data_IF_771713110668
#
_entry.id   IF_771713110668
#
_cell.length_a   1.000
_cell.length_b   1.000
_cell.length_c   1.000
_cell.angle_alpha   90.00
_cell.angle_beta   90.00
_cell.angle_gamma   90.00
#
_symmetry.space_group_name_H-M   'P 1'
#
loop_
_entity.id
_entity.type
_entity.pdbx_description
1 polymer ?
#
# COMPACT_ATOMS: atom_id res chain seq x y z
N UNK A 1 -32.91 7.75 -15.05
CA UNK A 1 -33.41 7.09 -14.65
C UNK A 1 -32.67 5.79 -14.77
N UNK A 2 -32.17 5.46 -16.13
CA UNK A 2 -31.02 4.21 -16.63
C UNK A 2 -29.86 3.81 -15.84
N UNK A 3 -29.40 5.31 -15.51
CA UNK A 3 -27.88 5.07 -14.61
C UNK A 3 -28.11 4.02 -13.69
N UNK A 4 -29.03 4.72 -12.63
CA UNK A 4 -29.89 3.79 -11.07
C UNK A 4 -30.49 2.46 -11.19
N UNK A 5 -31.01 1.88 -12.54
CA UNK A 5 -32.18 1.07 -12.84
C UNK A 5 -31.18 -0.40 -13.51
N UNK A 6 -30.33 0.62 -13.92
CA UNK A 6 -29.47 -0.33 -15.08
C UNK A 6 -27.96 -0.71 -14.83
N UNK A 7 -27.25 0.61 -14.87
CA UNK A 7 -25.92 0.79 -14.93
C UNK A 7 -25.16 0.46 -13.67
N UNK A 8 -26.15 1.17 -12.73
CA UNK A 8 -25.27 0.82 -11.22
C UNK A 8 -25.29 -0.47 -10.36
N UNK A 9 -27.16 -1.59 -10.49
CA UNK A 9 -26.97 -2.57 -10.18
C UNK A 9 -25.90 -3.66 -10.98
N UNK A 10 -25.30 -3.32 -12.47
CA UNK A 10 -24.56 -4.19 -13.48
C UNK A 10 -22.86 -4.26 -12.43
N UNK A 11 -22.28 -2.83 -12.18
CA UNK A 11 -21.42 -2.26 -11.39
C UNK A 11 -21.08 -2.65 -9.63
N UNK A 12 -22.36 -2.66 -9.25
CA UNK A 12 -22.52 -2.91 -7.61
C UNK A 12 -21.27 -3.75 -7.33
N UNK A 13 -21.48 -4.94 -7.76
CA UNK A 13 -20.03 -5.93 -7.38
C UNK A 13 -19.10 -5.85 -7.39
N UNK A 14 -18.57 -5.04 -8.52
CA UNK A 14 -17.03 -4.27 -8.39
C UNK A 14 -16.46 -2.92 -7.73
N UNK A 15 -17.91 -2.34 -7.61
CA UNK A 15 -17.60 -1.31 -6.55
C UNK A 15 -18.24 -1.30 -4.90
N UNK A 16 -18.19 -2.36 -4.72
CA UNK A 16 -18.33 -3.26 -3.26
C UNK A 16 -17.45 -4.01 -2.96
N UNK A 17 -16.57 -4.63 -4.49
CA UNK A 17 -15.19 -5.25 -4.13
C UNK A 17 -14.43 -3.86 -3.82
N UNK A 18 -14.30 -2.90 -4.45
CA UNK A 18 -13.06 -1.87 -4.59
C UNK A 18 -12.75 -1.82 -3.29
N UNK A 19 -14.73 -0.92 -2.86
CA UNK A 19 -14.91 -0.46 -0.93
C UNK A 19 -14.02 -1.72 -0.11
N UNK A 20 -14.44 -2.82 -0.14
CA UNK A 20 -14.18 -3.90 0.95
C UNK A 20 -12.41 -3.89 0.84
N UNK A 21 -11.28 -4.25 -0.65
CA UNK A 21 -10.27 -3.91 -0.80
C UNK A 21 -9.86 -2.57 -0.32
N UNK A 22 -10.43 -1.35 -0.53
CA UNK A 22 -9.47 -0.28 -0.16
C UNK A 22 -9.81 -0.04 1.64
N UNK A 23 -11.00 -0.39 2.50
CA UNK A 23 -10.82 -0.89 3.51
C UNK A 23 -10.00 -1.56 3.89
N UNK A 24 -10.14 -3.27 3.38
CA UNK A 24 -8.75 -3.80 4.11
C UNK A 24 -7.36 -3.16 4.28
N UNK A 25 -7.24 -2.74 3.04
CA UNK A 25 -5.76 -1.97 2.78
C UNK A 25 -5.60 -0.36 3.82
N UNK A 26 -7.28 0.25 4.46
CA UNK A 26 -6.72 1.28 5.14
C UNK A 26 -6.64 0.88 6.15
N UNK A 27 -7.31 -0.46 7.05
CA UNK A 27 -7.57 -1.01 8.29
C UNK A 27 -5.42 -1.48 8.37
N UNK A 28 -4.74 -2.02 7.55
CA UNK A 28 -3.67 -2.49 8.08
C UNK A 28 -2.55 -1.57 7.42
N UNK A 29 -2.68 -0.17 7.17
CA UNK A 29 -2.02 1.23 6.90
C UNK A 29 -1.75 1.56 8.55
N UNK A 30 0.11 1.56 8.22
CA UNK A 30 0.50 2.26 9.52
C UNK A 30 1.05 3.80 10.05
N UNK A 31 1.80 3.95 8.43
CA UNK A 31 3.01 5.11 8.80
C UNK A 31 2.07 6.25 9.09
N UNK A 32 0.86 6.59 7.91
CA UNK A 32 -0.13 7.52 8.02
C UNK A 32 -1.00 8.04 9.24
N UNK A 33 -1.55 6.82 10.12
CA UNK A 33 -2.11 7.02 11.19
C UNK A 33 -1.34 7.19 12.29
N UNK A 34 0.47 7.03 12.54
CA UNK A 34 1.43 6.81 13.56
C UNK A 34 1.50 8.27 13.04
N UNK A 35 2.10 8.79 12.17
CA UNK A 35 2.68 10.74 12.03
C UNK A 35 1.23 11.60 11.84
N UNK A 36 -0.17 11.17 12.25
CA UNK A 36 -0.57 11.74 12.48
C UNK A 36 -1.25 11.60 13.90
N UNK A 37 -0.54 10.91 14.80
CA UNK A 37 -1.35 10.73 16.02
C UNK A 37 -2.38 10.07 16.48
N UNK A 38 -3.16 9.66 15.39
CA UNK A 38 -4.31 8.82 15.25
C UNK A 38 -4.15 7.29 15.82
N UNK A 39 -4.76 6.97 16.67
CA UNK A 39 -5.09 5.13 17.81
C UNK A 39 -5.67 4.84 16.80
N UNK A 40 -5.01 3.74 16.18
CA UNK A 40 -5.40 2.86 15.15
C UNK A 40 -4.95 1.41 15.55
N UNK A 41 -5.91 0.66 15.25
CA UNK A 41 -5.44 -1.06 15.30
C UNK A 41 -4.12 -1.25 14.90
N UNK A 42 -3.67 -0.65 14.08
CA UNK A 42 -1.99 -0.69 13.64
C UNK A 42 -0.99 -0.30 14.53
N UNK A 43 -1.51 0.93 14.85
CA UNK A 43 -0.36 2.01 15.63
C UNK A 43 -0.45 1.40 17.37
N UNK A 44 -1.70 0.64 17.66
CA UNK A 44 -1.57 0.31 18.93
C UNK A 44 -0.98 -1.36 19.22
N UNK A 45 -0.85 -2.02 17.42
CA UNK A 45 0.01 -3.03 17.37
C UNK A 45 1.10 -2.63 17.44
N UNK A 46 1.57 -1.55 17.08
CA UNK A 46 3.04 -1.70 17.05
C UNK A 46 3.72 -1.32 18.28
N UNK A 47 2.64 -0.37 19.10
CA UNK A 47 3.14 0.08 20.31
C UNK A 47 3.21 -0.78 21.57
N UNK A 48 2.15 -1.59 21.30
CA UNK A 48 1.99 -2.75 22.55
C UNK A 48 2.94 -3.63 22.51
N UNK A 49 3.46 -4.11 20.85
CA UNK A 49 4.07 -5.05 20.62
C UNK A 49 5.66 -4.79 21.35
N UNK A 50 6.60 -4.04 21.40
CA UNK A 50 7.45 -3.65 22.34
C UNK A 50 7.43 -3.65 23.82
N UNK A 51 6.33 -3.96 24.18
CA UNK A 51 5.87 -4.50 25.81
C UNK A 51 5.23 -5.47 25.93
N UNK A 52 4.38 -5.75 25.32
CA UNK A 52 3.20 -6.22 25.55
C UNK A 52 3.15 -7.62 24.75
N UNK A 53 3.92 -8.34 24.17
CA UNK A 53 3.87 -9.10 22.98
C UNK A 53 2.45 -10.42 23.10
N UNK A 54 2.31 -10.94 24.30
CA UNK A 54 1.10 -11.21 24.08
C UNK A 54 0.25 -10.65 23.44
N UNK A 55 -0.66 -9.83 24.37
CA UNK A 55 -1.69 -8.78 23.78
C UNK A 55 -1.70 -8.04 22.52
N UNK A 56 -0.33 -7.84 21.79
CA UNK A 56 -0.02 -7.62 20.23
C UNK A 56 -0.45 -9.24 19.31
N UNK A 57 0.29 -9.91 19.90
CA UNK A 57 -0.04 -10.80 19.35
C UNK A 57 -2.36 -11.24 19.22
N UNK A 58 -2.48 -11.04 20.19
CA UNK A 58 -4.06 -11.21 20.17
C UNK A 58 -4.58 -9.72 19.46
N UNK A 59 -3.95 -8.83 19.08
CA UNK A 59 -4.55 -7.84 17.98
C UNK A 59 -4.01 -7.98 16.76
N UNK A 60 -3.20 -8.64 16.22
CA UNK A 60 -2.86 -9.38 15.15
C UNK A 60 -3.49 -10.39 14.63
N UNK A 61 -3.90 -11.14 15.21
CA UNK A 61 -5.21 -12.38 15.14
C UNK A 61 -6.20 -11.52 14.87
N UNK A 62 -7.33 -10.49 15.05
CA UNK A 62 -8.04 -9.85 15.34
C UNK A 62 -7.90 -9.22 14.42
N UNK A 63 -6.85 -8.72 13.99
CA UNK A 63 -6.57 -8.09 12.33
C UNK A 63 -6.63 -8.77 11.65
N UNK A 64 -5.71 -9.90 11.56
CA UNK A 64 -6.07 -11.22 10.49
C UNK A 64 -7.48 -11.31 10.52
N UNK A 65 -7.87 -11.81 11.35
CA UNK A 65 -9.94 -11.97 10.96
C UNK A 65 -10.62 -11.29 10.68
N UNK A 66 -9.97 -10.05 11.09
CA UNK A 66 -11.06 -8.74 9.90
C UNK A 66 -10.85 -8.98 8.33
N UNK A 67 -9.20 -9.27 8.07
CA UNK A 67 -8.72 -9.61 7.31
C UNK A 67 -9.26 -10.57 6.34
N UNK A 68 -9.54 -11.91 6.68
CA UNK A 68 -10.42 -13.06 6.32
C UNK A 68 -11.64 -12.37 6.29
N UNK A 69 -12.87 -11.86 7.11
CA UNK A 69 -14.03 -11.62 6.86
C UNK A 69 -13.99 -11.05 5.61
N UNK A 70 -13.09 -9.65 5.65
CA UNK A 70 -13.26 -8.86 4.13
C UNK A 70 -12.70 -9.84 3.16
N UNK A 71 -12.45 -10.53 3.11
CA UNK A 71 -12.26 -11.30 1.80
C UNK A 71 -13.45 -12.38 1.89
N UNK A 72 -13.76 -13.10 2.60
CA UNK A 72 -14.75 -13.67 2.49
C UNK A 72 -16.30 -12.34 1.48
N UNK A 73 -16.79 -11.80 2.32
CA UNK A 73 -17.62 -10.85 1.81
C UNK A 73 -16.75 -10.40 0.47
N UNK A 74 -16.02 -10.14 0.11
CA UNK A 74 -15.33 -9.75 -1.07
C UNK A 74 -15.85 -11.22 -2.40
N UNK A 75 -15.43 -12.37 -1.68
CA UNK A 75 -16.05 -13.19 -2.72
C UNK A 75 -17.27 -13.39 -3.22
N UNK A 76 -17.97 -13.41 -1.55
CA UNK A 76 -19.26 -13.45 -1.81
C UNK A 76 -20.06 -12.40 -2.84
N UNK A 77 -19.05 -11.14 -2.90
CA UNK A 77 -19.73 -9.99 -3.13
C UNK A 77 -19.54 -10.41 -5.38
N UNK A 78 -18.21 -11.40 -5.29
CA UNK A 78 -18.04 -11.18 -6.79
C UNK A 78 -18.49 -12.54 -7.16
N UNK A 79 -19.31 -13.83 -6.63
CA UNK A 79 -20.15 -14.70 -6.54
C UNK A 79 -21.65 -14.34 -7.06
N UNK A 80 -21.97 -13.36 -6.52
CA UNK A 80 -23.37 -12.61 -7.25
C UNK A 80 -23.47 -12.12 -9.12
N UNK A 81 -21.96 -12.21 -9.14
CA UNK A 81 -21.88 -12.08 -10.72
C UNK A 81 -22.35 -12.69 -11.57
N UNK A 82 -23.87 -12.91 -11.61
CA UNK A 82 -24.49 -13.61 -13.13
C UNK A 82 -23.95 -13.38 -14.08
N UNK A 83 -23.45 -13.86 -14.84
CA UNK A 83 -22.71 -13.70 -15.99
C UNK A 83 -23.66 -13.40 -16.94
N UNK A 84 -23.65 -11.78 -17.11
CA UNK A 84 -24.23 -11.41 -18.28
C UNK A 84 -23.37 -11.03 -19.35
N UNK A 85 -23.61 -12.73 -19.94
CA UNK A 85 -23.30 -12.64 -21.56
C UNK A 85 -24.04 -12.20 -22.35
N UNK A 86 -23.51 -11.49 -23.32
CA UNK A 86 -24.57 -10.47 -24.44
C UNK A 86 -24.58 -12.15 -25.32
N UNK A 87 -25.93 -12.49 -25.36
CA UNK A 87 -26.11 -13.13 -26.33
C UNK A 87 -25.94 -13.67 -27.86
N UNK A 88 -25.16 -12.00 -27.98
CA UNK A 88 -24.38 -12.25 -29.31
C UNK A 88 -23.36 -12.03 -29.53
N UNK A 89 -22.45 -12.81 -28.70
CA UNK A 89 -21.16 -12.85 -28.97
C UNK A 89 -20.58 -12.14 -29.83
N UNK A 90 -20.65 -10.95 -29.71
CA UNK A 90 -20.16 -9.45 -30.34
C UNK A 90 -18.94 -8.51 -29.04
N UNK A 91 -18.28 -8.54 -29.18
CA UNK A 91 -17.67 -7.80 -28.21
C UNK A 91 -18.43 -6.32 -27.91
N UNK A 92 -18.92 -6.03 -26.65
CA UNK A 92 -19.51 -5.32 -26.22
C UNK A 92 -19.35 -4.10 -27.39
N UNK A 93 -20.19 -3.19 -27.82
CA UNK A 93 -19.99 -1.57 -27.91
C UNK A 93 -20.05 -0.85 -26.18
N UNK A 94 -18.77 -0.63 -26.44
CA UNK A 94 -18.57 0.87 -25.28
C UNK A 94 -19.52 1.45 -25.62
N UNK A 95 -20.85 1.32 -24.75
CA UNK A 95 -21.84 2.77 -24.97
C UNK A 95 -21.05 4.14 -24.39
N UNK A 96 -20.31 4.95 -25.63
CA UNK A 96 -19.91 6.24 -25.42
C UNK A 96 -21.08 6.96 -24.91
N UNK A 97 -20.89 7.52 -23.68
CA UNK A 97 -21.76 8.59 -23.35
C UNK A 97 -21.31 10.01 -23.60
N UNK A 98 -21.92 10.47 -24.80
CA UNK A 98 -21.19 11.90 -24.98
C UNK A 98 -22.06 13.08 -24.10
N UNK A 99 -21.00 13.54 -23.17
CA UNK A 99 -21.00 14.24 -22.80
C UNK A 99 -21.26 15.59 -22.62
N UNK A 100 -21.20 15.91 -24.35
CA UNK A 100 -21.40 17.17 -25.19
C UNK A 100 -19.99 18.02 -24.77
N UNK A 101 -20.29 19.21 -25.74
CA UNK A 101 -18.95 19.73 -26.35
C UNK A 101 -18.32 20.55 -24.47
N UNK A 102 -18.85 21.10 -23.64
CA UNK A 102 -18.37 21.56 -22.61
C UNK A 102 -18.00 20.58 -21.63
N UNK A 103 -19.01 19.62 -21.30
CA UNK A 103 -18.99 18.74 -20.59
C UNK A 103 -17.93 17.65 -20.05
N UNK A 104 -17.22 17.37 -21.15
CA UNK A 104 -16.29 16.55 -21.15
C UNK A 104 -14.81 17.40 -20.58
N UNK A 105 -14.60 18.52 -21.06
CA UNK A 105 -13.32 19.44 -20.76
C UNK A 105 -14.02 19.90 -19.44
N UNK A 106 -14.98 20.15 -18.70
CA UNK A 106 -15.19 19.88 -17.26
C UNK A 106 -14.96 19.16 -16.44
N UNK A 107 -15.23 18.10 -16.84
CA UNK A 107 -14.92 16.90 -16.26
C UNK A 107 -13.28 16.35 -16.27
N UNK A 108 -12.89 16.89 -17.37
CA UNK A 108 -11.74 16.31 -17.31
C UNK A 108 -10.57 17.45 -16.51
N UNK A 109 -11.50 18.83 -16.34
CA UNK A 109 -10.85 19.61 -15.75
C UNK A 109 -10.63 19.33 -14.31
N UNK A 110 -11.93 19.01 -13.90
CA UNK A 110 -11.99 18.39 -12.49
C UNK A 110 -10.62 16.53 -11.99
N UNK A 111 -10.55 16.09 -13.20
CA UNK A 111 -10.03 15.09 -13.08
C UNK A 111 -8.46 15.29 -12.59
N UNK A 112 -7.94 16.23 -13.51
CA UNK A 112 -6.69 17.05 -13.81
C UNK A 112 -6.30 17.61 -12.56
N UNK A 113 -7.16 18.48 -11.89
CA UNK A 113 -7.32 19.24 -10.45
C UNK A 113 -6.78 17.95 -9.61
N UNK A 114 -7.92 17.06 -9.26
CA UNK A 114 -7.98 16.16 -8.59
C UNK A 114 -6.73 15.37 -8.53
N UNK A 115 -6.14 14.92 -9.46
CA UNK A 115 -4.89 14.23 -9.72
C UNK A 115 -3.99 14.72 -9.15
N UNK A 116 -3.69 15.97 -10.04
CA UNK A 116 -2.23 17.18 -9.29
C UNK A 116 -2.63 17.29 -7.63
N UNK A 117 -3.34 17.40 -6.95
CA UNK A 117 -3.44 17.74 -5.64
C UNK A 117 -3.26 16.09 -4.57
N UNK A 118 -3.82 15.23 -5.43
CA UNK A 118 -3.75 13.83 -4.30
C UNK A 118 -2.40 12.84 -4.80
N UNK A 119 -1.78 13.09 -5.56
CA UNK A 119 -0.21 12.63 -6.52
C UNK A 119 0.60 13.79 -6.81
N UNK A 120 0.81 14.50 -7.38
CA UNK A 120 1.61 15.46 -7.69
C UNK A 120 2.10 16.53 -6.92
N UNK A 121 0.91 17.40 -6.34
CA UNK A 121 1.47 17.96 -5.19
C UNK A 121 2.13 17.62 -3.92
N UNK A 122 1.86 16.27 -3.32
CA UNK A 122 2.72 15.99 -1.91
C UNK A 122 3.66 15.67 -2.34
N UNK A 123 4.26 14.99 -3.46
CA UNK A 123 5.72 14.76 -4.13
C UNK A 123 6.51 16.26 -4.42
N UNK A 124 5.59 17.17 -4.76
CA UNK A 124 6.43 18.39 -4.87
C UNK A 124 6.56 19.13 -3.62
N UNK A 125 5.81 19.12 -2.73
CA UNK A 125 5.55 19.06 -1.51
C UNK A 125 6.64 18.64 -0.31
N UNK A 126 6.96 17.61 -0.63
CA UNK A 126 8.29 16.57 0.03
C UNK A 126 9.67 17.26 -0.51
N UNK A 127 9.65 17.59 -2.35
CA UNK A 127 10.77 17.77 -2.47
C UNK A 127 11.56 19.41 -2.10
N UNK A 128 10.37 20.19 -2.02
CA UNK A 128 10.68 21.28 -1.00
C UNK A 128 11.02 21.16 -0.01
N UNK A 129 10.25 20.37 0.86
CA UNK A 129 10.78 19.90 2.46
C UNK A 129 12.40 19.83 2.31
N UNK A 130 12.67 18.93 1.58
CA UNK A 130 14.34 18.98 1.42
C UNK A 130 15.55 20.29 1.79
N UNK A 131 14.52 21.07 0.96
CA UNK A 131 15.35 22.37 0.83
C UNK A 131 15.14 23.35 1.77
N UNK A 132 14.41 23.30 3.07
CA UNK A 132 13.91 23.70 3.95
C UNK A 132 15.23 23.74 5.29
N UNK A 133 14.73 25.19 6.04
CA UNK A 133 16.29 25.00 7.06
C UNK A 133 15.85 24.19 7.96
N UNK A 134 14.27 24.25 8.49
CA UNK A 134 13.51 23.41 9.90
C UNK A 134 12.14 23.01 8.71
N UNK A 135 11.63 21.84 9.07
CA UNK A 135 10.61 21.28 8.90
C UNK A 135 9.26 22.27 8.96
N UNK A 136 8.42 22.51 7.84
CA UNK A 136 7.21 22.69 7.88
C UNK A 136 7.43 24.57 7.47
N UNK A 137 8.55 25.31 7.33
CA UNK A 137 8.58 26.26 7.41
C UNK A 137 8.86 27.00 5.79
N UNK A 138 7.86 27.22 5.70
CA UNK A 138 7.27 27.65 4.09
C UNK A 138 7.27 29.41 4.05
N UNK A 139 7.76 29.91 4.68
CA UNK A 139 7.95 31.81 4.88
C UNK A 139 8.34 32.01 3.80
N UNK A 140 9.69 31.21 2.63
CA UNK A 140 10.01 31.64 1.90
C UNK A 140 8.62 31.95 0.38
N UNK A 141 7.86 31.32 0.71
CA UNK A 141 6.45 31.40 -0.44
C UNK A 141 5.74 32.70 -0.33
N UNK A 142 5.76 33.19 0.67
CA UNK A 142 4.87 34.48 1.09
C UNK A 142 6.54 36.08 1.28
N UNK A 143 7.51 36.18 1.79
CA UNK A 143 8.27 36.91 1.83
C UNK A 143 9.25 36.56 0.00
N UNK A 144 9.07 35.92 -0.77
CA UNK A 144 9.68 35.71 -1.69
C UNK A 144 11.52 35.52 -1.43
N UNK A 145 11.86 35.56 -0.18
CA UNK A 145 13.50 35.58 0.02
C UNK A 145 13.30 33.91 0.30
N UNK A 146 14.41 33.21 -1.17
CA UNK A 146 14.42 32.15 -0.63
C UNK A 146 16.46 32.21 -0.64
N UNK A 147 16.57 33.07 0.18
CA UNK A 147 17.97 32.90 0.74
C UNK A 147 18.02 31.72 1.93
N UNK A 148 17.26 31.50 2.18
CA UNK A 148 17.18 30.66 3.23
C UNK A 148 17.22 28.95 2.99
N UNK A 149 17.09 28.88 1.73
CA UNK A 149 17.29 27.55 1.26
C UNK A 149 18.33 27.11 1.63
N UNK A 150 18.59 25.54 2.01
CA UNK A 150 19.57 24.52 1.88
C UNK A 150 19.67 23.61 1.82
N UNK A 151 20.83 23.19 1.18
CA UNK A 151 20.95 21.62 0.84
C UNK A 151 22.07 21.18 1.85
N UNK A 152 21.70 21.45 2.54
CA UNK A 152 23.08 21.24 3.74
C UNK A 152 22.28 19.04 4.40
N UNK A 153 20.78 19.18 3.88
CA UNK A 153 20.74 17.42 3.87
C UNK A 153 20.87 16.30 3.06
N UNK A 154 21.79 17.35 2.08
CA UNK A 154 21.63 16.12 0.70
C UNK A 154 23.33 15.96 0.69
N UNK A 155 24.09 17.05 1.09
CA UNK A 155 25.76 17.40 0.46
C UNK A 155 26.50 17.38 2.20
N UNK A 156 26.24 17.75 3.58
CA UNK A 156 26.96 17.75 4.24
C UNK A 156 27.61 16.50 4.33
N UNK A 157 28.81 16.94 4.89
CA UNK A 157 29.88 15.64 5.27
C UNK A 157 30.38 15.29 5.93
N UNK A 158 29.52 16.31 7.18
CA UNK A 158 29.89 16.67 8.54
C UNK A 158 28.41 16.50 9.29
N UNK A 159 28.30 15.57 10.54
CA UNK A 159 27.33 15.27 10.96
C UNK A 159 26.72 17.23 11.01
N UNK A 160 25.04 17.07 11.67
CA UNK A 160 24.50 18.37 11.21
C UNK A 160 24.12 18.30 12.61
N UNK A 161 24.54 18.66 13.56
CA UNK A 161 24.18 19.19 14.76
C UNK A 161 23.32 19.99 14.76
N UNK A 162 21.64 20.06 14.96
CA UNK A 162 20.67 20.72 15.28
C UNK A 162 20.14 20.45 16.89
N UNK A 163 20.42 21.44 17.90
CA UNK A 163 20.03 21.67 19.00
C UNK A 163 20.38 20.82 19.98
N UNK A 164 21.91 20.71 19.65
CA UNK A 164 21.87 18.78 20.73
C UNK A 164 21.52 17.46 20.35
N UNK A 165 21.33 17.72 19.60
CA UNK A 165 20.92 16.30 18.75
C UNK A 165 21.80 15.44 17.84
N UNK A 166 22.43 14.52 18.29
CA UNK A 166 23.54 13.59 17.03
C UNK A 166 22.92 13.90 15.74
N UNK A 167 23.30 14.69 15.05
CA UNK A 167 23.52 14.70 13.71
C UNK A 167 24.02 13.71 12.71
N UNK A 168 23.42 13.95 11.84
CA UNK A 168 23.41 13.01 11.00
C UNK A 168 23.80 13.39 9.71
N UNK A 169 24.84 12.77 8.87
CA UNK A 169 25.68 13.11 7.65
C UNK A 169 24.17 13.54 6.59
N UNK A 170 24.90 14.19 5.51
CA UNK A 170 23.66 14.20 4.18
C UNK A 170 23.57 13.13 3.63
N UNK A 171 22.40 13.22 2.88
CA UNK A 171 21.37 11.79 2.36
C UNK A 171 22.93 11.12 1.59
N UNK A 172 23.83 11.98 0.60
CA UNK A 172 24.67 11.25 0.10
C UNK A 172 25.67 10.92 0.29
N UNK A 173 26.34 10.93 1.41
CA UNK A 173 27.35 10.72 2.77
C UNK A 173 27.04 9.93 3.90
N UNK A 174 25.62 9.56 3.80
CA UNK A 174 25.11 8.43 4.93
C UNK A 174 25.16 7.11 4.50
N UNK A 175 26.74 6.60 4.99
CA UNK A 175 26.57 5.52 4.22
C UNK A 175 25.51 4.08 4.98
N UNK A 176 24.97 4.47 6.27
CA UNK A 176 23.92 3.73 6.80
C UNK A 176 22.53 3.98 5.96
N UNK A 177 22.24 5.15 4.92
CA UNK A 177 20.98 5.07 3.99
C UNK A 177 21.75 4.33 2.84
N UNK A 178 22.75 4.25 2.66
CA UNK A 178 23.01 3.36 1.13
C UNK A 178 23.06 2.20 1.48
N UNK A 179 23.47 1.86 3.17
CA UNK A 179 23.30 0.43 2.82
C UNK A 179 21.83 0.08 3.23
N UNK A 180 20.80 0.78 3.65
CA UNK A 180 19.57 0.63 3.78
C UNK A 180 19.26 0.30 2.30
N UNK A 181 19.07 1.54 1.45
CA UNK A 181 18.75 1.32 -0.23
C UNK A 181 19.42 0.45 -0.73
N UNK A 182 20.66 0.01 -0.25
CA UNK A 182 21.39 -1.36 -1.43
C UNK A 182 20.10 -2.78 -0.69
N UNK A 183 20.26 -2.84 0.42
CA UNK A 183 19.33 -3.44 1.25
C UNK A 183 18.26 -4.03 0.14
N UNK A 184 17.51 -2.42 0.51
CA UNK A 184 15.71 -2.76 -0.13
C UNK A 184 15.65 -2.71 -1.78
N UNK A 185 16.25 -2.50 -2.08
CA UNK A 185 16.00 -2.67 -3.71
C UNK A 185 16.65 -4.35 -3.81
N UNK A 186 17.80 -4.72 -3.56
CA UNK A 186 18.03 -6.40 -3.19
C UNK A 186 16.58 -7.06 -3.11
N UNK A 187 16.56 -6.43 -1.98
CA UNK A 187 14.75 -7.93 -1.45
C UNK A 187 13.79 -7.20 -2.54
N UNK A 188 13.78 -6.31 -2.95
CA UNK A 188 12.29 -5.88 -3.55
C UNK A 188 12.60 -6.28 -4.77
N UNK A 189 13.91 -6.66 -5.83
CA UNK A 189 14.01 -7.67 -7.04
C UNK A 189 13.83 -8.73 -6.77
N UNK A 190 14.27 -9.30 -5.48
CA UNK A 190 14.06 -10.81 -5.38
C UNK A 190 12.56 -10.98 -4.73
N UNK A 191 11.81 -10.37 -4.11
CA UNK A 191 10.02 -10.46 -4.02
C UNK A 191 9.71 -10.62 -5.20
N UNK A 192 10.18 -9.36 -6.28
CA UNK A 192 9.15 -8.97 -7.19
C UNK A 192 9.38 -10.78 -8.21
N UNK A 193 10.22 -10.81 -8.47
CA UNK A 193 10.89 -12.55 -9.29
C UNK A 193 9.98 -13.26 -8.81
N UNK A 194 9.88 -13.49 -7.23
CA UNK A 194 9.43 -14.64 -6.60
C UNK A 194 8.00 -14.57 -7.19
N UNK A 195 7.38 -13.19 -6.65
CA UNK A 195 6.10 -13.24 -6.56
C UNK A 195 5.56 -12.84 -7.92
N UNK A 196 5.81 -12.40 -8.48
CA UNK A 196 5.99 -12.60 -10.47
C UNK A 196 5.86 -14.18 -10.52
N UNK A 197 7.11 -14.76 -10.37
CA UNK A 197 6.81 -16.40 -11.19
C UNK A 197 6.01 -17.25 -10.42
N UNK A 198 5.81 -17.30 -9.25
CA UNK A 198 4.61 -17.89 -8.19
C UNK A 198 3.70 -17.47 -8.90
N UNK A 199 2.89 -16.07 -9.00
CA UNK A 199 1.74 -15.41 -9.13
C UNK A 199 1.72 -15.63 -10.64
N UNK A 200 2.45 -15.62 -11.61
CA UNK A 200 2.06 -16.38 -13.14
C UNK A 200 1.52 -17.76 -13.43
N UNK A 201 2.49 -18.84 -12.08
CA UNK A 201 2.16 -20.54 -11.99
C UNK A 201 1.10 -20.49 -11.92
N UNK A 202 0.46 -19.92 -10.16
CA UNK A 202 -0.63 -20.39 -9.91
C UNK A 202 -2.00 -19.12 -10.74
N UNK A 203 -2.03 -18.13 -11.85
CA UNK A 203 -2.50 -17.59 -13.03
C UNK A 203 -2.72 -18.50 -13.49
N UNK A 204 -1.76 -19.02 -14.31
CA UNK A 204 -2.27 -20.10 -15.38
C UNK A 204 -2.92 -21.32 -15.27
N UNK A 205 -2.06 -22.36 -13.75
CA UNK A 205 -3.08 -22.99 -13.33
C UNK A 205 -4.39 -22.90 -13.17
N UNK A 206 -4.29 -21.51 -12.75
CA UNK A 206 -6.48 -21.49 -12.18
C UNK A 206 -7.06 -21.00 -13.87
N UNK A 207 -6.41 -20.99 -14.28
CA UNK A 207 -6.97 -20.19 -15.69
C UNK A 207 -7.42 -21.36 -16.49
N UNK A 208 -6.39 -22.45 -17.12
CA UNK A 208 -6.77 -23.83 -17.00
C UNK A 208 -7.48 -24.31 -16.63
N UNK A 209 -7.79 -24.62 -15.67
CA UNK A 209 -8.34 -25.32 -14.92
C UNK A 209 -10.27 -24.65 -14.47
N UNK A 210 -10.60 -23.79 -14.72
CA UNK A 210 -11.49 -22.90 -14.12
C UNK A 210 -13.07 -23.36 -13.46
N UNK A 211 -13.40 -24.36 -13.68
CA UNK A 211 -14.62 -25.15 -13.74
C UNK A 211 -13.99 -25.86 -12.42
N UNK A 212 -12.37 -26.44 -11.91
CA UNK A 212 -12.87 -27.07 -10.88
C UNK A 212 -12.69 -26.06 -9.44
N UNK A 213 -13.34 -26.96 -8.50
CA UNK A 213 -13.56 -26.55 -6.98
C UNK A 213 -12.09 -25.79 -6.37
N UNK A 214 -10.65 -26.96 -7.05
CA UNK A 214 -9.63 -26.61 -6.33
C UNK A 214 -8.92 -25.24 -7.26
N UNK A 215 -9.39 -24.76 -8.05
CA UNK A 215 -8.89 -23.45 -8.75
C UNK A 215 -9.40 -22.53 -8.30
N UNK A 216 -10.78 -22.28 -7.35
CA UNK A 216 -11.48 -21.29 -7.00
C UNK A 216 -10.31 -21.38 -5.41
N UNK A 217 -10.27 -22.55 -4.82
CA UNK A 217 -9.77 -22.43 -3.83
C UNK A 217 -8.00 -21.95 -3.95
N UNK A 218 -7.56 -22.43 -4.81
CA UNK A 218 -5.92 -21.62 -4.58
C UNK A 218 -5.96 -20.35 -5.48
N UNK A 219 -6.99 -19.84 -6.25
CA UNK A 219 -6.99 -18.40 -6.68
C UNK A 219 -7.35 -17.73 -4.99
N UNK A 220 -8.42 -17.88 -4.03
CA UNK A 220 -8.86 -17.49 -2.74
C UNK A 220 -7.49 -17.33 -2.00
N UNK A 221 -6.94 -18.74 -1.95
CA UNK A 221 -5.85 -18.50 -0.93
C UNK A 221 -4.40 -17.55 -1.47
N UNK A 222 -4.24 -17.54 -2.90
CA UNK A 222 -3.21 -16.53 -3.61
C UNK A 222 -3.58 -15.38 -2.55
N UNK A 223 -5.03 -15.11 -2.71
CA UNK A 223 -5.18 -13.18 -2.72
C UNK A 223 -5.55 -12.93 -1.33
N UNK A 224 -5.02 -14.05 -0.25
CA UNK A 224 -5.34 -13.62 1.32
C UNK A 224 -4.00 -12.86 1.91
N UNK A 225 -2.76 -13.21 1.35
CA UNK A 225 -1.80 -12.15 1.58
C UNK A 225 -2.38 -10.99 1.61
N UNK A 226 -2.69 -10.31 0.20
CA UNK A 226 -3.02 -9.13 -0.31
C UNK A 226 -3.63 -8.49 0.80
N UNK A 227 -4.87 -9.26 1.67
CA UNK A 227 -5.81 -8.03 2.42
C UNK A 227 -5.01 -8.82 3.74
N UNK A 228 -4.28 -9.28 4.51
CA UNK A 228 -3.85 -9.24 5.56
C UNK A 228 -2.68 -8.18 5.72
N UNK A 229 -2.74 -7.44 6.92
CA UNK A 229 -2.58 -5.98 6.97
C UNK A 229 -0.32 -6.41 6.79
N UNK A 230 0.12 -5.82 6.28
CA UNK A 230 1.64 -6.09 6.24
C UNK A 230 2.40 -6.19 7.65
N UNK A 231 1.81 -5.60 8.18
CA UNK A 231 2.90 -5.38 9.45
C UNK A 231 2.20 -6.61 10.70
N UNK A 232 1.16 -7.01 10.31
CA UNK A 232 0.71 -7.98 11.27
C UNK A 232 1.12 -9.45 10.72
N UNK A 233 1.42 -9.66 9.60
CA UNK A 233 2.61 -10.44 8.62
C UNK A 233 3.84 -10.36 9.05
N UNK A 234 4.40 -9.77 8.74
CA UNK A 234 5.63 -9.27 9.17
C UNK A 234 6.22 -9.46 10.81
N UNK A 235 5.53 -9.17 11.37
CA UNK A 235 5.56 -9.42 13.14
C UNK A 235 5.51 -10.42 13.51
N UNK A 236 4.63 -11.18 12.93
CA UNK A 236 4.27 -13.06 12.95
C UNK A 236 5.60 -13.57 12.45
N UNK A 237 5.88 -13.40 11.38
CA UNK A 237 7.36 -14.25 10.61
C UNK A 237 8.39 -14.03 11.66
N UNK A 238 8.51 -12.45 11.82
CA UNK A 238 9.51 -11.95 12.85
C UNK A 238 9.79 -12.90 14.11
N UNK A 239 8.58 -12.85 14.73
CA UNK A 239 8.67 -13.82 16.09
C UNK A 239 8.78 -15.32 15.87
N UNK A 240 7.73 -15.87 14.90
CA UNK A 240 8.57 -17.53 14.38
C UNK A 240 9.79 -17.79 14.11
N UNK A 241 10.38 -16.74 13.32
CA UNK A 241 12.23 -17.35 12.88
C UNK A 241 13.08 -16.36 14.12
N UNK A 242 12.85 -15.35 15.48
CA UNK A 242 13.46 -15.47 16.06
C UNK A 242 13.13 -16.33 17.15
N UNK A 243 12.32 -17.17 17.15
CA UNK A 243 12.26 -18.44 18.27
C UNK A 243 13.45 -19.42 18.23
N UNK A 244 14.73 -19.72 19.36
CA UNK A 244 15.44 -20.66 19.18
C UNK A 244 15.81 -22.18 18.38
N UNK A 245 14.01 -22.64 18.47
CA UNK A 245 14.14 -23.60 17.54
C UNK A 245 14.15 -23.78 15.89
N UNK A 246 14.27 -22.72 15.41
CA UNK A 246 14.13 -22.33 13.97
C UNK A 246 15.19 -21.41 13.84
N UNK A 247 16.77 -21.62 14.26
CA UNK A 247 17.96 -20.89 14.24
C UNK A 247 18.34 -20.81 12.93
N UNK A 248 18.05 -22.13 12.68
CA UNK A 248 18.24 -22.05 10.47
C UNK A 248 17.84 -20.77 9.90
N UNK A 249 16.86 -20.38 10.30
CA UNK A 249 16.28 -18.78 9.52
C UNK A 249 16.94 -17.28 10.04
N UNK A 250 17.34 -17.34 11.54
CA UNK A 250 17.96 -15.92 12.01
C UNK A 250 18.81 -15.65 11.57
N UNK A 251 19.12 -15.90 10.09
CA UNK A 251 20.12 -14.96 9.61
C UNK A 251 19.46 -13.54 8.70
N UNK A 252 20.04 -12.58 9.17
CA UNK A 252 19.66 -10.88 8.91
C UNK A 252 19.25 -10.89 7.36
N UNK A 253 20.26 -12.05 6.52
CA UNK A 253 19.59 -11.72 5.32
C UNK A 253 17.70 -12.34 4.47
N UNK A 254 17.35 -14.00 5.36
CA UNK A 254 16.44 -14.22 5.79
C UNK A 254 15.24 -13.65 6.18
N UNK A 255 15.42 -12.77 7.29
CA UNK A 255 14.63 -11.97 7.71
C UNK A 255 14.35 -10.51 7.07
N UNK A 256 15.21 -10.13 6.26
CA UNK A 256 15.15 -9.19 4.92
C UNK A 256 14.26 -9.80 3.55
N UNK A 257 14.26 -11.08 3.66
CA UNK A 257 13.47 -11.49 2.16
C UNK A 257 12.11 -12.18 2.58
N UNK A 258 12.05 -12.12 3.87
CA UNK A 258 10.27 -12.01 4.30
C UNK A 258 9.47 -10.84 4.85
N UNK A 259 10.01 -10.22 4.85
CA UNK A 259 9.99 -8.39 5.45
C UNK A 259 9.82 -7.48 4.17
#
# INVERSE_FOLDING_TARGET
KTMFRITLPMVKPAILSTILLVFGSAMGSYPVPHYLGLSTLSTKYVSMNSKYTGEASILAIIMMVFGVAIMLLNQLSLRSRKNYTTVTGKSGQISKITLGKYGKYIIAIILVIFTFFTSIFPIISFAFETFLPNPGDYSFLYTGDASNLTTKWWLTSENVTENGMYGQKGILYNETIWRAFKGTILVSVACALLAGTIGTMIGYAVSKNRRSRWANYVNSVAFLPYLMPSIAVGVAFFILFSTEKLHLFNTSTLLLLVG
#
